data_IF_697818491150
#
_entry.id   IF_697818491150
#
_cell.length_a   1.000
_cell.length_b   1.000
_cell.length_c   1.000
_cell.angle_alpha   90.00
_cell.angle_beta   90.00
_cell.angle_gamma   90.00
#
_symmetry.space_group_name_H-M   'P 1'
#
loop_
_entity.id
_entity.type
_entity.pdbx_description
1 polymer ?
#
# COMPACT_ATOMS: atom_id res chain seq x y z
N UNK A 1 -9.86 -27.02 6.76
CA UNK A 1 -9.34 -27.43 5.51
C UNK A 1 -10.49 -27.58 4.69
N UNK A 2 -10.44 -26.47 3.87
CA UNK A 2 -11.55 -26.16 3.13
C UNK A 2 -11.42 -27.02 1.83
N UNK A 3 -12.86 -27.75 1.35
CA UNK A 3 -12.55 -28.55 0.56
C UNK A 3 -12.32 -28.30 -0.92
N UNK A 4 -11.45 -28.62 -1.71
CA UNK A 4 -11.20 -28.17 -3.24
C UNK A 4 -12.19 -28.09 -4.02
N UNK A 5 -13.77 -28.81 -3.35
CA UNK A 5 -15.01 -28.75 -4.02
C UNK A 5 -16.05 -27.59 -3.33
N UNK A 6 -15.54 -26.70 -2.24
CA UNK A 6 -16.28 -25.65 -2.10
C UNK A 6 -15.83 -24.42 -2.46
N UNK A 7 -14.56 -24.43 -3.65
CA UNK A 7 -14.57 -22.92 -3.97
C UNK A 7 -14.93 -23.32 -5.42
N UNK A 8 -16.13 -24.29 -6.00
CA UNK A 8 -16.23 -24.32 -7.41
C UNK A 8 -17.70 -23.87 -7.61
N UNK A 9 -18.45 -23.40 -6.11
CA UNK A 9 -19.44 -22.65 -5.82
C UNK A 9 -19.65 -21.35 -5.56
N UNK A 10 -18.52 -20.55 -5.52
CA UNK A 10 -18.14 -19.29 -5.01
C UNK A 10 -18.57 -18.98 -6.40
N UNK A 11 -19.48 -18.34 -6.62
CA UNK A 11 -19.59 -16.95 -7.83
C UNK A 11 -18.71 -15.83 -7.42
N UNK A 12 -17.23 -15.89 -7.99
CA UNK A 12 -16.22 -14.89 -8.03
C UNK A 12 -16.44 -13.69 -8.21
N UNK A 13 -17.82 -13.49 -9.03
CA UNK A 13 -18.36 -12.17 -9.27
C UNK A 13 -18.77 -11.45 -8.28
N UNK A 14 -19.57 -12.68 -7.38
CA UNK A 14 -20.00 -11.71 -6.00
C UNK A 14 -19.15 -11.31 -4.52
N UNK A 15 -17.75 -11.65 -5.17
CA UNK A 15 -17.34 -11.68 -4.00
C UNK A 15 -16.56 -10.00 -4.18
N UNK A 16 -17.05 -9.13 -3.32
CA UNK A 16 -16.54 -7.57 -3.36
C UNK A 16 -15.24 -7.61 -3.60
N UNK A 17 -14.41 -7.23 -4.77
CA UNK A 17 -13.14 -7.44 -5.26
C UNK A 17 -12.55 -6.39 -4.38
N UNK A 18 -11.96 -6.47 -3.70
CA UNK A 18 -11.13 -5.15 -3.13
C UNK A 18 -9.82 -4.72 -4.28
N UNK A 19 -9.38 -5.37 -5.04
CA UNK A 19 -8.49 -4.55 -6.23
C UNK A 19 -8.76 -5.97 -7.39
N UNK A 20 -7.81 -4.94 -8.47
CA UNK A 20 -8.04 -6.11 -9.76
C UNK A 20 -6.06 -5.31 -10.49
N UNK A 21 -5.54 -6.36 -10.74
CA UNK A 21 -4.53 -6.35 -11.27
C UNK A 21 -4.14 -6.78 -12.92
N UNK A 22 -2.92 -6.16 -13.53
CA UNK A 22 -2.81 -6.72 -14.19
C UNK A 22 -1.26 -6.94 -14.21
N UNK A 23 -0.61 -7.73 -14.94
CA UNK A 23 0.88 -8.12 -14.63
C UNK A 23 1.22 -8.86 -16.00
N UNK A 24 2.18 -8.77 -15.94
CA UNK A 24 3.56 -9.28 -17.41
C UNK A 24 3.46 -10.71 -16.53
N UNK A 25 3.39 -11.73 -17.21
CA UNK A 25 3.31 -13.20 -17.08
C UNK A 25 4.81 -13.97 -16.90
N UNK A 26 5.15 -12.92 -18.19
CA UNK A 26 7.17 -13.59 -18.30
C UNK A 26 7.76 -12.38 -17.34
N UNK A 27 7.82 -11.25 -17.18
CA UNK A 27 8.72 -10.74 -16.12
C UNK A 27 7.84 -10.60 -15.02
N UNK A 28 6.84 -11.54 -14.97
CA UNK A 28 5.75 -10.86 -13.15
C UNK A 28 5.89 -9.80 -13.08
N UNK A 29 6.02 -9.26 -14.09
CA UNK A 29 5.88 -7.34 -13.46
C UNK A 29 4.24 -7.02 -13.20
N UNK A 30 4.12 -6.13 -11.94
CA UNK A 30 3.09 -5.02 -11.55
C UNK A 30 2.73 -4.39 -12.80
N UNK A 31 1.64 -4.08 -13.87
CA UNK A 31 1.49 -3.32 -14.58
C UNK A 31 0.34 -2.08 -14.20
N UNK A 32 -0.36 -2.93 -14.03
CA UNK A 32 -1.57 -1.93 -13.44
C UNK A 32 -2.11 -2.66 -12.07
N UNK A 33 -2.98 -1.74 -11.59
CA UNK A 33 -3.48 -2.46 -10.12
C UNK A 33 -4.88 -1.13 -9.47
N UNK A 34 -6.10 -1.41 -9.33
CA UNK A 34 -6.94 -0.48 -9.28
C UNK A 34 -7.41 -1.44 -7.94
N UNK A 35 -7.56 -0.29 -6.80
CA UNK A 35 -7.80 -0.74 -5.06
C UNK A 35 -9.60 0.06 -5.28
N UNK A 36 -10.68 -1.00 -4.92
CA UNK A 36 -11.93 -0.08 -4.61
C UNK A 36 -12.64 0.62 -3.61
N UNK A 37 -11.04 1.27 -3.02
CA UNK A 37 -11.13 2.23 -2.33
C UNK A 37 -9.80 3.12 -2.36
N UNK A 38 -10.34 4.46 -2.33
CA UNK A 38 -9.10 5.39 -2.37
C UNK A 38 -9.31 6.20 -3.99
N UNK A 39 -9.17 7.44 -3.91
CA UNK A 39 -8.76 7.87 -4.73
C UNK A 39 -8.00 7.14 -6.03
N UNK A 40 -8.08 7.85 -7.47
CA UNK A 40 -7.78 7.39 -8.55
C UNK A 40 -6.32 7.93 -8.60
N UNK A 41 -5.27 7.12 -8.74
CA UNK A 41 -3.54 7.03 -8.28
C UNK A 41 -2.87 6.24 -9.15
N UNK A 42 -1.55 6.46 -9.86
CA UNK A 42 -0.78 5.52 -10.44
C UNK A 42 0.41 5.68 -9.15
N UNK A 43 1.43 4.52 -9.69
CA UNK A 43 2.54 4.07 -8.55
C UNK A 43 3.58 4.17 -9.23
N UNK A 44 4.98 4.63 -8.57
CA UNK A 44 5.80 4.12 -8.59
C UNK A 44 6.50 2.76 -7.97
N UNK A 45 6.90 1.78 -8.47
CA UNK A 45 8.10 0.78 -7.65
C UNK A 45 9.04 0.95 -7.91
N UNK A 46 9.68 1.15 -6.23
CA UNK A 46 11.35 1.29 -5.59
C UNK A 46 11.81 0.03 -4.83
N UNK A 47 12.15 -0.86 -5.88
CA UNK A 47 13.46 -1.70 -5.43
C UNK A 47 14.24 -1.37 -4.44
N UNK A 48 14.28 -1.66 -3.50
CA UNK A 48 15.69 -1.11 -2.66
C UNK A 48 16.39 -1.86 -1.75
N UNK A 49 17.37 -2.42 -3.18
CA UNK A 49 18.10 -3.91 -2.67
C UNK A 49 19.42 -3.94 -1.61
N UNK A 50 19.88 -2.22 -2.20
CA UNK A 50 20.75 -1.84 -0.99
C UNK A 50 20.09 -1.95 0.85
N UNK A 51 18.92 -1.87 1.02
CA UNK A 51 18.46 -2.12 2.48
C UNK A 51 18.61 -3.20 2.95
N UNK A 52 19.03 -3.15 4.35
CA UNK A 52 19.49 -4.09 4.96
C UNK A 52 18.05 -4.24 6.50
N UNK A 53 17.05 -5.24 5.86
CA UNK A 53 17.33 -6.39 4.97
C UNK A 53 16.60 -5.67 3.80
N UNK A 54 16.85 -6.14 2.64
CA UNK A 54 16.05 -5.49 1.26
C UNK A 54 14.44 -5.14 1.65
N UNK A 55 14.11 -4.26 0.45
CA UNK A 55 12.80 -3.75 1.01
C UNK A 55 12.26 -3.43 -0.97
N UNK A 56 11.45 -3.15 -0.58
CA UNK A 56 9.96 -2.78 -1.95
C UNK A 56 9.25 -1.27 -1.21
N UNK A 57 9.31 -0.63 -2.21
CA UNK A 57 8.29 0.58 -1.72
C UNK A 57 7.07 0.99 -3.27
N UNK A 58 6.11 0.79 -2.94
CA UNK A 58 5.02 1.59 -3.96
C UNK A 58 4.93 2.56 -3.38
N UNK A 59 5.36 3.92 -4.00
CA UNK A 59 5.01 5.39 -4.30
C UNK A 59 3.62 6.09 -5.03
N UNK A 60 2.98 6.81 -4.49
CA UNK A 60 1.68 6.66 -5.34
C UNK A 60 1.81 8.32 -5.43
N UNK A 61 0.52 8.42 -6.22
CA UNK A 61 0.54 10.01 -7.32
C UNK A 61 -0.70 9.90 -8.07
N UNK A 62 -1.14 11.14 -7.96
CA UNK A 62 -2.55 11.28 -8.68
C UNK A 62 -2.72 12.61 -9.74
N UNK A 63 -1.24 12.57 -10.28
CA UNK A 63 -0.97 13.61 -10.92
C UNK A 63 -1.71 12.84 -12.58
N UNK A 64 -1.64 13.80 -13.68
CA UNK A 64 -1.92 13.45 -15.10
C UNK A 64 -0.65 12.82 -15.76
N UNK A 65 0.44 12.10 -15.27
CA UNK A 65 1.23 11.87 -16.09
C UNK A 65 1.37 10.07 -16.41
N UNK A 66 0.60 9.30 -15.58
CA UNK A 66 -0.52 8.27 -16.10
C UNK A 66 -1.89 7.97 -16.12
N UNK A 67 -2.33 6.99 -16.32
CA UNK A 67 -3.71 6.44 -16.01
C UNK A 67 -3.70 6.07 -14.98
N UNK A 68 -4.63 6.29 -13.98
CA UNK A 68 -5.04 4.97 -12.84
C UNK A 68 -4.72 3.68 -12.81
N UNK A 69 -4.14 3.51 -11.76
CA UNK A 69 -3.65 1.97 -11.78
C UNK A 69 -2.24 1.75 -12.37
N UNK A 70 -1.60 2.97 -13.03
CA UNK A 70 -0.69 2.18 -13.71
C UNK A 70 0.49 2.09 -12.67
N UNK A 71 1.30 0.87 -12.95
CA UNK A 71 2.48 0.91 -12.45
C UNK A 71 3.61 0.92 -13.17
N UNK A 72 4.95 1.99 -12.62
CA UNK A 72 6.07 2.09 -13.66
C UNK A 72 7.17 1.95 -12.45
N UNK A 73 8.21 1.39 -13.01
CA UNK A 73 9.39 1.32 -12.40
C UNK A 73 10.70 2.43 -12.33
N UNK A 74 11.64 2.76 -11.91
CA UNK A 74 12.19 3.73 -11.45
C UNK A 74 12.90 4.26 -12.93
N UNK A 75 13.18 3.80 -13.74
CA UNK A 75 14.18 4.02 -15.02
C UNK A 75 12.53 4.88 -15.85
N UNK A 76 11.87 4.61 -15.46
CA UNK A 76 10.32 5.71 -15.95
C UNK A 76 10.21 6.83 -15.53
N UNK A 77 10.17 6.96 -14.77
CA UNK A 77 9.62 7.75 -13.23
C UNK A 77 10.99 8.76 -13.20
N UNK A 78 11.87 8.77 -13.43
CA UNK A 78 13.62 9.43 -13.03
C UNK A 78 13.56 10.56 -13.90
N UNK A 79 13.26 10.48 -15.18
CA UNK A 79 13.13 11.74 -16.34
C UNK A 79 11.75 12.20 -16.19
N UNK A 80 10.54 11.71 -15.25
CA UNK A 80 9.19 13.05 -14.92
C UNK A 80 10.25 13.98 -13.85
N UNK A 81 10.04 15.21 -14.23
CA UNK A 81 10.47 16.02 -13.43
C UNK A 81 9.26 16.52 -12.06
N UNK A 82 8.64 15.32 -11.54
CA UNK A 82 7.75 15.06 -10.78
C UNK A 82 8.86 15.58 -9.09
N UNK A 83 7.73 16.76 -8.56
CA UNK A 83 8.53 17.02 -7.05
C UNK A 83 8.17 15.83 -6.03
N UNK A 84 8.76 15.77 -5.23
CA UNK A 84 8.55 14.36 -4.09
C UNK A 84 6.98 15.08 -3.10
N UNK A 85 7.35 16.63 -3.33
CA UNK A 85 5.73 17.01 -2.54
C UNK A 85 4.46 16.56 -3.34
N UNK A 86 4.57 16.25 -4.96
CA UNK A 86 3.22 15.05 -5.29
C UNK A 86 3.28 14.31 -5.22
N UNK A 87 4.19 13.00 -4.27
CA UNK A 87 3.33 12.15 -4.03
C UNK A 87 2.62 12.57 -2.86
N UNK A 88 1.39 11.63 -3.17
CA UNK A 88 0.44 11.08 -2.02
C UNK A 88 0.24 10.35 -0.95
N UNK A 89 1.35 9.51 -1.15
CA UNK A 89 1.59 8.47 0.15
C UNK A 89 2.50 7.29 -0.38
N UNK A 90 3.10 6.35 0.21
CA UNK A 90 4.43 5.17 -0.07
C UNK A 90 3.76 4.23 0.99
N UNK A 91 4.28 2.98 0.43
CA UNK A 91 4.14 1.64 0.82
C UNK A 91 5.34 1.24 0.98
N UNK A 92 6.16 0.87 2.21
CA UNK A 92 7.09 -0.29 1.87
C UNK A 92 7.31 -1.09 2.89
N UNK A 93 7.74 -2.78 2.41
CA UNK A 93 7.44 -3.75 2.93
C UNK A 93 8.98 -4.80 2.35
N UNK A 94 8.73 -5.65 3.04
CA UNK A 94 10.00 -6.35 3.09
C UNK A 94 9.84 -7.35 2.32
N UNK A 95 10.11 -7.93 0.88
CA UNK A 95 9.62 -9.07 0.26
C UNK A 95 9.83 -10.39 0.31
N UNK A 96 10.71 -10.47 1.29
CA UNK A 96 11.24 -11.61 1.60
C UNK A 96 10.36 -12.47 2.90
N UNK A 97 9.27 -11.74 3.28
CA UNK A 97 8.86 -11.79 4.53
C UNK A 97 7.35 -11.23 4.35
N UNK A 98 6.80 -10.55 3.45
CA UNK A 98 5.55 -9.84 3.45
C UNK A 98 5.33 -8.82 4.14
N UNK A 99 6.08 -8.48 5.37
CA UNK A 99 5.82 -7.29 6.53
C UNK A 99 5.96 -5.99 5.81
N UNK A 100 5.13 -5.53 6.06
CA UNK A 100 5.02 -3.67 5.90
C UNK A 100 5.63 -3.33 6.74
N UNK A 101 6.61 -2.49 6.71
CA UNK A 101 7.21 -2.02 7.23
C UNK A 101 7.02 -0.57 7.75
N UNK A 102 6.37 0.57 6.25
CA UNK A 102 6.09 1.84 6.68
C UNK A 102 4.98 1.89 5.59
N UNK A 103 3.79 2.29 6.15
CA UNK A 103 2.83 3.26 5.49
C UNK A 103 2.18 4.23 5.33
N UNK A 104 3.34 5.68 4.84
CA UNK A 104 3.00 7.40 4.68
C UNK A 104 1.51 7.87 3.91
N UNK A 105 0.84 8.33 4.40
CA UNK A 105 0.08 9.09 3.32
C UNK A 105 0.21 10.91 4.13
N UNK A 106 0.34 11.70 2.71
CA UNK A 106 1.12 12.93 2.90
C UNK A 106 -0.59 13.67 4.01
N UNK A 107 -0.15 15.11 5.27
CA UNK A 107 -1.17 15.16 5.85
C UNK A 107 -2.56 14.92 5.18
N UNK A 108 -2.48 16.17 4.22
CA UNK A 108 -3.77 16.67 3.77
C UNK A 108 -4.31 16.02 2.90
N UNK A 109 -3.97 14.74 2.62
CA UNK A 109 -4.57 13.66 2.10
C UNK A 109 -4.82 12.54 2.76
N UNK A 110 -4.72 12.13 4.26
CA UNK A 110 -5.33 11.26 5.03
C UNK A 110 -7.04 11.30 4.82
N UNK A 111 -7.73 10.23 5.29
CA UNK A 111 -9.00 9.85 5.58
C UNK A 111 -9.39 9.56 3.82
N UNK A 112 -8.38 9.86 2.98
CA UNK A 112 -9.16 9.09 1.63
C UNK A 112 -8.72 7.97 0.95
N UNK A 113 -8.90 7.21 2.18
CA UNK A 113 -8.47 5.98 1.50
C UNK A 113 -6.83 5.19 1.37
N UNK A 114 -6.26 6.14 1.31
CA UNK A 114 -4.76 6.12 0.03
C UNK A 114 -4.06 4.78 1.09
N UNK A 115 -3.93 5.43 1.83
CA UNK A 115 -3.12 3.51 3.08
C UNK A 115 -3.73 2.54 2.55
N UNK A 116 -5.41 1.75 2.63
CA UNK A 116 -5.99 1.06 2.45
C UNK A 116 -5.30 0.66 0.51
N UNK A 117 -5.73 1.71 -0.15
CA UNK A 117 -5.21 1.74 -1.86
C UNK A 117 -4.17 1.19 -1.44
N UNK A 118 -2.61 1.97 -1.34
CA UNK A 118 -1.40 1.62 -1.18
C UNK A 118 -1.42 -0.35 -0.78
N UNK A 119 -2.16 -0.57 0.47
CA UNK A 119 -1.84 -1.99 1.30
C UNK A 119 -2.38 -3.10 0.00
N UNK A 120 -2.99 -2.31 -1.12
CA UNK A 120 -3.69 -3.47 -1.89
C UNK A 120 -2.88 -3.53 -2.50
N UNK A 121 -2.42 -2.23 -3.45
CA UNK A 121 -1.15 -2.58 -4.15
C UNK A 121 -0.28 -3.14 -4.26
N UNK A 122 0.24 -3.00 -2.88
CA UNK A 122 1.54 -4.12 -2.34
C UNK A 122 1.28 -5.67 -2.42
N UNK A 123 0.08 -5.91 -2.05
CA UNK A 123 -0.60 -7.27 -1.90
C UNK A 123 -0.62 -7.90 -3.29
N UNK A 124 -0.82 -6.65 -4.52
CA UNK A 124 -1.09 -7.19 -5.86
C UNK A 124 0.09 -7.18 -6.36
N UNK A 125 1.23 -6.90 -5.90
CA UNK A 125 2.50 -7.00 -6.32
C UNK A 125 3.01 -7.72 -6.08
N UNK A 126 3.34 -8.47 -4.77
CA UNK A 126 3.63 -9.93 -4.25
C UNK A 126 3.09 -10.93 -4.73
N UNK A 127 1.78 -10.89 -5.47
CA UNK A 127 0.77 -11.46 -6.13
C UNK A 127 1.41 -11.64 -7.07
N UNK A 128 1.82 -10.49 -8.18
CA UNK A 128 2.15 -10.50 -9.35
C UNK A 128 3.79 -10.95 -9.65
N UNK A 129 4.58 -10.56 -8.75
CA UNK A 129 6.00 -11.72 -8.12
C UNK A 129 5.96 -12.66 -8.42
N UNK A 130 5.01 -13.03 -7.86
CA UNK A 130 5.41 -14.73 -7.47
C UNK A 130 5.67 -15.21 -6.32
N UNK A 131 5.42 -14.34 -5.16
CA UNK A 131 5.62 -14.42 -3.88
C UNK A 131 4.69 -15.42 -3.29
N UNK A 132 5.48 -16.49 -2.33
CA UNK A 132 4.99 -17.30 -1.07
C UNK A 132 4.33 -16.89 -0.61
N UNK A 133 4.59 -14.92 0.09
CA UNK A 133 4.51 -14.51 1.35
C UNK A 133 3.18 -13.85 0.92
N UNK A 134 2.47 -13.62 2.16
CA UNK A 134 1.19 -12.79 1.87
C UNK A 134 1.61 -11.38 2.79
N UNK A 135 0.87 -10.32 2.56
CA UNK A 135 0.97 -9.22 3.14
C UNK A 135 0.68 -9.25 4.63
N UNK A 136 1.29 -8.87 5.33
CA UNK A 136 1.09 -8.28 6.52
C UNK A 136 1.56 -7.63 7.84
N UNK A 137 1.40 -7.29 8.86
CA UNK A 137 1.40 -6.05 9.83
C UNK A 137 2.12 -6.21 11.09
N UNK A 138 2.98 -6.13 11.26
CA UNK A 138 4.17 -6.14 12.59
C UNK A 138 3.49 -5.27 13.78
N UNK A 139 3.73 -5.26 15.32
CA UNK A 139 3.07 -4.46 16.72
C UNK A 139 3.92 -3.84 16.68
N UNK A 140 4.56 -3.00 15.85
CA UNK A 140 5.48 -1.68 16.17
C UNK A 140 4.62 -0.60 15.10
N UNK A 141 3.90 0.33 15.50
CA UNK A 141 2.71 0.98 15.09
C UNK A 141 2.62 2.22 15.53
N UNK A 142 2.60 3.57 14.50
CA UNK A 142 2.00 4.62 15.17
C UNK A 142 0.73 4.80 15.18
N UNK A 143 0.12 5.87 16.17
CA UNK A 143 -1.53 5.96 16.31
C UNK A 143 -2.29 5.52 14.99
N UNK A 144 -1.87 6.51 13.69
CA UNK A 144 -2.74 5.89 12.62
C UNK A 144 -2.53 5.04 12.01
N UNK A 145 -1.14 4.18 11.89
CA UNK A 145 -1.23 2.93 11.52
C UNK A 145 -2.22 1.72 12.18
N UNK A 146 -2.11 2.07 13.77
CA UNK A 146 -2.97 1.42 14.90
C UNK A 146 -4.70 1.49 14.15
N UNK A 147 -4.99 2.78 13.90
CA UNK A 147 -6.36 3.11 13.25
C UNK A 147 -6.68 2.46 11.68
N UNK A 148 -5.55 2.46 10.96
CA UNK A 148 -5.33 1.61 9.60
C UNK A 148 -5.54 0.58 9.75
N UNK A 149 -4.87 -0.02 10.57
CA UNK A 149 -4.77 -1.77 11.10
C UNK A 149 -6.06 -2.23 11.29
N UNK A 150 -7.14 -1.44 12.21
CA UNK A 150 -8.51 -1.93 13.33
C UNK A 150 -9.44 -1.81 11.62
N UNK A 151 -9.59 -1.01 10.64
CA UNK A 151 -10.25 -1.05 9.71
C UNK A 151 -9.94 -1.99 8.47
N UNK A 152 -8.80 -2.75 8.82
CA UNK A 152 -8.44 -3.70 7.56
C UNK A 152 -9.53 -4.86 7.38
N UNK A 153 -9.71 -5.40 6.25
CA UNK A 153 -10.50 -6.61 6.42
C UNK A 153 -9.74 -7.84 6.42
N UNK A 154 -8.05 -7.49 6.81
CA UNK A 154 -7.36 -8.64 6.85
C UNK A 154 -6.84 -8.62 8.24
N UNK A 155 -7.94 -8.65 9.17
CA UNK A 155 -7.51 -8.38 10.88
C UNK A 155 -6.50 -9.41 11.16
N UNK A 156 -6.61 -11.35 10.88
CA UNK A 156 -5.77 -11.96 11.16
C UNK A 156 -4.57 -12.35 10.45
N UNK A 157 -4.11 -10.83 9.48
CA UNK A 157 -2.86 -10.41 9.23
C UNK A 157 -2.61 -9.18 10.01
N UNK A 158 -2.90 -8.72 11.26
CA UNK A 158 -2.37 -7.61 11.47
C UNK A 158 -1.76 -8.37 13.09
N UNK A 159 -1.10 -8.42 13.65
CA UNK A 159 -0.49 -8.88 14.84
C UNK A 159 -0.84 -7.44 15.75
N UNK A 160 -0.99 -8.25 17.41
CA UNK A 160 -1.23 -7.23 18.06
C UNK A 160 0.01 -5.98 18.17
N UNK A 161 -0.77 -4.75 18.95
CA UNK A 161 0.57 -3.61 18.91
C UNK A 161 1.09 -4.03 20.19
N UNK A 162 2.08 -3.97 19.74
CA UNK A 162 3.47 -3.85 20.79
C UNK A 162 4.03 -2.79 21.65
N UNK A 163 4.02 -1.84 20.15
CA UNK A 163 4.61 -0.62 20.74
C UNK A 163 4.01 0.82 19.74
N UNK A 164 3.81 1.86 20.64
CA UNK A 164 3.42 3.25 19.51
C UNK A 164 4.55 3.81 19.08
N UNK A 165 4.84 3.96 17.92
CA UNK A 165 5.90 4.35 16.89
C UNK A 165 5.54 5.72 17.03
N UNK A 166 6.33 6.95 17.14
CA UNK A 166 6.35 8.33 16.56
C UNK A 166 5.76 8.43 15.53
N UNK A 167 4.28 10.01 15.39
CA UNK A 167 4.42 9.92 13.94
C UNK A 167 5.32 9.91 13.24
N UNK A 168 4.78 9.78 11.64
CA UNK A 168 6.21 9.74 11.04
C UNK A 168 5.99 11.00 10.08
N UNK A 169 5.49 12.06 10.43
CA UNK A 169 5.13 13.00 9.61
C UNK A 169 6.06 14.35 10.74
N UNK A 170 7.02 15.12 9.90
CA UNK A 170 7.85 15.94 10.79
C UNK A 170 6.50 17.33 11.40
N UNK A 171 6.77 18.11 12.49
CA UNK A 171 6.03 18.82 13.46
C UNK A 171 5.93 19.99 12.02
N UNK A 172 6.93 20.61 11.64
CA UNK A 172 6.19 21.73 10.60
C UNK A 172 6.02 21.42 9.61
N UNK A 173 5.60 19.96 9.12
CA UNK A 173 4.44 19.24 8.13
C UNK A 173 2.91 19.57 8.42
N UNK A 174 2.85 19.36 9.68
CA UNK A 174 1.91 19.58 10.42
C UNK A 174 0.86 21.00 10.37
N UNK A 175 1.44 21.89 10.19
CA UNK A 175 1.02 23.58 10.17
C UNK A 175 -0.10 23.63 9.11
N UNK A 176 -1.49 24.07 9.93
CA UNK A 176 -2.28 23.74 8.84
C UNK A 176 -3.13 23.00 8.64
N UNK A 177 -2.81 21.41 9.00
CA UNK A 177 -3.29 20.19 8.91
C UNK A 177 -4.64 20.08 10.12
N UNK A 178 -5.76 19.76 9.47
CA UNK A 178 -6.58 19.44 10.61
C UNK A 178 -6.37 18.43 11.26
N UNK A 179 -7.13 18.54 12.54
CA UNK A 179 -6.79 17.30 13.83
C UNK A 179 -6.84 15.89 13.18
N UNK A 180 -8.15 15.79 12.73
CA UNK A 180 -8.97 14.63 12.37
C UNK A 180 -8.29 14.06 11.25
N UNK A 181 -6.92 14.70 10.33
CA UNK A 181 -5.95 13.93 9.51
C UNK A 181 -4.75 13.67 10.21
N UNK A 182 -4.50 14.22 11.47
CA UNK A 182 -2.95 13.84 12.33
C UNK A 182 -3.35 12.74 13.59
N UNK A 183 -4.60 12.56 14.13
CA UNK A 183 -4.78 12.05 15.11
C UNK A 183 -6.30 10.89 14.33
N UNK A 184 -6.17 9.75 15.05
CA UNK A 184 -7.18 8.76 15.11
C UNK A 184 -8.65 9.65 15.81
N UNK A 185 -9.31 8.97 14.89
CA UNK A 185 -10.72 9.72 15.79
C UNK A 185 -10.81 8.65 17.19
N UNK A 186 -11.22 9.81 18.14
CA UNK A 186 -11.57 9.22 19.52
C UNK A 186 -13.16 8.17 19.48
#
# INVERSE_FOLDING_TARGET
MVDARDLERVNLSEVPTLWRAVFAPESRQLLNVTAAVGPAMWYVQVPEHDATPPAMSLVAFDTTHFRPGTVVGNAVFEPLAIRSDQQVGAIRWWPGTGQIHQVYVQPHRRREGIGSALACAAAAHLVASGSPHRLWAGGDRTELGEALAQVSPHQHRVRPRQRVLPPMTPGADTTGIPDRNLYPRS
#
